data_IF_974446279124
#
_entry.id   IF_974446279124
#
_cell.length_a   1.000
_cell.length_b   1.000
_cell.length_c   1.000
_cell.angle_alpha   90.00
_cell.angle_beta   90.00
_cell.angle_gamma   90.00
#
_symmetry.space_group_name_H-M   'P 1'
#
loop_
_entity.id
_entity.type
_entity.pdbx_description
1 polymer ?
#
# COMPACT_ATOMS: atom_id res chain seq x y z
N UNK A 1 -1.81 -24.62 -25.64
CA UNK A 1 -0.53 -23.76 -25.41
C UNK A 1 -0.69 -22.48 -24.94
N UNK A 2 -0.54 -22.20 -23.32
CA UNK A 2 -1.08 -20.71 -22.95
C UNK A 2 0.66 -20.05 -23.63
N UNK A 3 0.71 -19.51 -24.12
CA UNK A 3 1.66 -18.17 -24.36
C UNK A 3 1.50 -17.39 -22.69
N UNK A 4 1.94 -17.71 -21.57
CA UNK A 4 2.22 -17.22 -20.68
C UNK A 4 3.42 -16.28 -20.98
N UNK A 5 2.86 -14.71 -21.38
CA UNK A 5 3.56 -13.50 -21.60
C UNK A 5 4.22 -13.12 -20.68
N UNK A 6 5.40 -13.24 -20.63
CA UNK A 6 6.62 -12.89 -19.49
C UNK A 6 6.21 -11.96 -18.43
N UNK A 7 5.66 -12.24 -17.54
CA UNK A 7 6.21 -11.35 -16.11
C UNK A 7 7.64 -12.34 -15.45
N UNK A 8 8.27 -11.35 -15.45
CA UNK A 8 9.58 -11.45 -15.22
C UNK A 8 9.66 -11.68 -13.48
N UNK A 9 10.31 -13.34 -13.27
CA UNK A 9 9.94 -14.17 -11.94
C UNK A 9 10.43 -12.75 -10.96
N UNK A 10 9.60 -12.23 -10.27
CA UNK A 10 9.59 -11.23 -8.99
C UNK A 10 10.15 -12.09 -7.90
N UNK A 11 11.58 -11.45 -7.57
CA UNK A 11 12.15 -12.04 -6.37
C UNK A 11 11.45 -11.43 -5.26
N UNK A 12 10.70 -11.77 -3.96
CA UNK A 12 10.38 -11.77 -2.99
C UNK A 12 10.32 -12.02 -1.82
N UNK A 13 11.09 -10.88 -0.93
CA UNK A 13 10.99 -11.24 0.30
C UNK A 13 10.29 -11.00 1.80
N UNK A 14 9.84 -12.03 2.34
CA UNK A 14 8.78 -11.50 3.66
C UNK A 14 9.22 -12.07 5.07
N UNK A 15 8.92 -11.36 6.11
CA UNK A 15 8.53 -11.73 7.22
C UNK A 15 7.53 -12.35 7.85
N UNK A 16 7.13 -13.01 9.07
CA UNK A 16 6.27 -13.57 9.93
C UNK A 16 5.89 -12.77 11.08
N UNK A 17 7.59 -12.56 11.01
CA UNK A 17 8.07 -12.00 12.57
C UNK A 17 6.65 -10.91 13.20
N UNK A 18 6.11 -9.86 12.33
CA UNK A 18 5.82 -8.70 13.01
C UNK A 18 4.16 -9.16 13.12
N UNK A 19 3.76 -10.71 12.56
CA UNK A 19 2.35 -10.98 13.40
C UNK A 19 1.19 -10.28 12.67
N UNK A 20 1.58 -9.41 11.43
CA UNK A 20 0.46 -8.58 11.02
C UNK A 20 -0.82 -9.62 10.13
N UNK A 21 -2.04 -10.19 10.40
CA UNK A 21 -2.68 -10.58 9.61
C UNK A 21 -2.97 -9.79 7.96
N UNK A 22 -2.40 -10.95 7.24
CA UNK A 22 -3.25 -10.65 5.93
C UNK A 22 -2.48 -8.99 5.17
N UNK A 23 -1.10 -8.83 5.80
CA UNK A 23 -0.73 -7.80 5.58
C UNK A 23 -0.29 -7.23 3.95
N UNK A 24 -0.90 -7.62 3.18
CA UNK A 24 -0.29 -7.32 1.55
C UNK A 24 -1.79 -7.72 0.60
N UNK A 25 -2.91 -7.64 1.34
CA UNK A 25 -4.59 -7.79 1.10
C UNK A 25 -4.92 -6.82 -0.35
N UNK A 26 -4.35 -5.54 -0.77
CA UNK A 26 -4.49 -4.80 -1.03
C UNK A 26 -2.89 -4.50 -2.34
N UNK A 27 -2.77 -5.78 -3.25
CA UNK A 27 -1.86 -5.65 -4.00
C UNK A 27 -1.57 -6.98 -5.07
N UNK A 28 -0.75 -6.75 -5.68
CA UNK A 28 -0.10 -8.26 -6.12
C UNK A 28 0.00 -9.11 -5.60
N UNK A 29 0.64 -9.03 -4.28
CA UNK A 29 0.99 -9.75 -3.32
C UNK A 29 0.23 -10.57 -2.44
N UNK A 30 -0.89 -10.92 -2.56
CA UNK A 30 -2.01 -11.01 -1.64
C UNK A 30 -1.77 -12.41 -1.27
N UNK A 31 -1.21 -13.39 -1.55
CA UNK A 31 -0.96 -14.98 -1.23
C UNK A 31 0.44 -14.61 -0.57
N UNK A 32 1.18 -13.95 -0.04
CA UNK A 32 2.55 -13.95 0.55
C UNK A 32 2.04 -13.70 1.94
N UNK A 33 1.97 -14.37 2.71
CA UNK A 33 1.58 -14.72 4.33
C UNK A 33 2.41 -13.27 5.08
N UNK A 34 3.17 -12.86 5.15
CA UNK A 34 4.07 -12.24 5.94
C UNK A 34 4.48 -10.63 5.02
N UNK A 35 4.94 -9.43 5.98
CA UNK A 35 5.07 -8.72 5.44
C UNK A 35 5.95 -8.14 4.48
N UNK A 36 6.20 -7.52 3.68
CA UNK A 36 6.95 -7.47 2.11
C UNK A 36 7.92 -6.78 2.91
N UNK A 37 9.49 -7.26 2.66
CA UNK A 37 10.86 -6.72 3.27
C UNK A 37 11.74 -6.33 1.83
N UNK A 38 11.71 -7.07 0.81
CA UNK A 38 11.70 -6.58 -0.64
C UNK A 38 10.98 -7.11 -1.68
N UNK A 39 10.82 -6.71 -2.67
CA UNK A 39 9.58 -6.67 -3.61
C UNK A 39 9.78 -5.84 -5.28
N UNK A 40 9.31 -6.42 -5.93
CA UNK A 40 9.43 -5.15 -7.18
C UNK A 40 8.09 -4.73 -7.49
N UNK A 41 7.17 -3.78 -8.28
CA UNK A 41 6.29 -3.02 -8.12
C UNK A 41 6.14 -2.36 -9.61
N UNK A 42 4.87 -2.65 -10.55
CA UNK A 42 5.27 -2.59 -11.79
C UNK A 42 3.64 -0.99 -11.72
N UNK A 43 3.78 -0.23 -11.76
CA UNK A 43 2.72 1.13 -11.75
C UNK A 43 3.23 1.60 -13.24
N UNK A 44 2.40 2.52 -13.16
CA UNK A 44 2.11 3.58 -14.38
C UNK A 44 3.42 3.05 -15.57
N UNK A 45 3.80 1.97 -15.86
CA UNK A 45 4.96 1.29 -16.66
C UNK A 45 6.20 1.81 -15.89
N UNK A 46 6.36 2.04 -14.85
CA UNK A 46 7.78 2.09 -13.93
C UNK A 46 7.58 0.83 -13.08
N UNK A 47 9.02 0.54 -13.31
CA UNK A 47 9.31 -0.98 -12.37
C UNK A 47 9.84 -0.10 -11.22
N UNK A 48 9.50 -0.12 -9.73
CA UNK A 48 9.95 0.22 -8.96
C UNK A 48 10.67 -1.20 -8.33
N UNK A 49 11.73 -1.16 -7.22
CA UNK A 49 12.25 -1.97 -6.45
C UNK A 49 12.37 -1.36 -4.87
N UNK A 50 11.54 -2.04 -4.09
CA UNK A 50 10.91 -1.21 -2.95
C UNK A 50 11.94 -2.66 -1.65
N UNK A 51 12.97 -1.66 -0.77
CA UNK A 51 13.72 -2.98 -0.21
C UNK A 51 14.01 -2.04 1.19
N UNK A 52 13.64 -2.62 2.18
CA UNK A 52 13.49 -2.10 3.83
C UNK A 52 14.54 -2.21 3.85
N UNK A 53 14.96 -1.17 4.58
CA UNK A 53 16.80 -0.86 5.64
C UNK A 53 16.48 -0.92 6.48
N UNK A 54 14.91 -0.45 7.53
CA UNK A 54 15.43 -0.48 9.02
C UNK A 54 13.83 -0.86 9.24
N UNK A 55 13.47 -1.47 10.44
CA UNK A 55 12.31 -1.87 10.85
C UNK A 55 12.77 -1.09 12.37
N UNK A 56 11.50 -0.28 12.84
CA UNK A 56 11.57 0.50 14.18
C UNK A 56 10.49 -0.32 14.91
N UNK A 57 11.00 -1.32 15.98
CA UNK A 57 10.23 -1.78 17.19
C UNK A 57 9.78 -1.15 17.94
N UNK A 58 8.42 -0.86 18.83
CA UNK A 58 8.37 -0.28 19.71
C UNK A 58 6.82 0.30 19.73
N UNK A 59 6.41 1.19 21.06
CA UNK A 59 5.83 1.74 21.05
C UNK A 59 5.56 3.39 19.96
N UNK A 60 3.95 2.93 19.23
CA UNK A 60 3.82 4.03 18.36
C UNK A 60 3.30 5.09 18.81
N UNK A 61 3.74 6.44 18.84
CA UNK A 61 3.07 7.90 19.33
C UNK A 61 1.84 7.75 19.29
N UNK A 62 0.38 7.78 19.52
CA UNK A 62 -0.41 7.42 19.22
C UNK A 62 -1.29 9.52 18.35
N UNK A 63 -0.23 10.34 19.21
CA UNK A 63 -0.48 11.72 18.62
C UNK A 63 0.07 11.55 17.23
N UNK A 64 0.46 11.00 16.39
CA UNK A 64 0.75 10.37 14.48
C UNK A 64 -0.34 10.39 14.17
N UNK A 65 -0.99 9.97 15.14
CA UNK A 65 -3.17 9.86 14.39
C UNK A 65 -3.64 10.93 15.10
N UNK A 66 -3.06 11.62 15.48
CA UNK A 66 -4.11 12.58 16.28
C UNK A 66 -4.98 13.62 14.85
N UNK A 67 -5.90 14.02 14.86
CA UNK A 67 -6.77 15.11 14.38
C UNK A 67 -5.52 16.43 14.53
N UNK A 68 -5.36 16.14 13.27
CA UNK A 68 -4.38 17.78 12.75
C UNK A 68 -5.34 18.98 13.60
N UNK A 69 -5.28 20.40 14.24
CA UNK A 69 -5.53 21.19 14.49
C UNK A 69 -6.47 22.27 13.16
N UNK A 70 -5.62 21.99 12.21
CA UNK A 70 -6.29 22.69 11.13
C UNK A 70 -6.91 21.72 9.84
N UNK A 71 -7.49 20.52 10.46
CA UNK A 71 -8.36 19.36 9.64
C UNK A 71 -9.78 19.45 9.97
N UNK A 72 -10.70 19.74 9.26
CA UNK A 72 -12.26 19.44 9.91
C UNK A 72 -12.39 18.43 9.24
N UNK A 73 -13.53 17.54 10.64
CA UNK A 73 -13.46 16.60 10.98
C UNK A 73 -14.91 16.48 10.05
N UNK A 74 -15.13 15.61 8.89
CA UNK A 74 -16.43 15.46 7.72
C UNK A 74 -17.02 13.77 8.18
N UNK A 75 -17.60 13.95 7.37
CA UNK A 75 -18.82 12.68 7.37
C UNK A 75 -18.49 12.28 6.05
N UNK A 76 -18.52 10.29 5.64
CA UNK A 76 -18.04 9.85 5.27
C UNK A 76 -18.68 10.40 3.52
N UNK A 77 -19.88 10.67 4.06
CA UNK A 77 -20.63 11.02 2.61
C UNK A 77 -20.14 12.50 1.90
N UNK A 78 -19.74 13.17 3.26
CA UNK A 78 -18.80 14.70 2.59
C UNK A 78 -17.55 13.97 2.06
N UNK A 79 -16.81 13.15 2.78
CA UNK A 79 -15.06 12.97 2.11
C UNK A 79 -15.61 12.29 0.67
N UNK A 80 -16.64 11.52 0.61
CA UNK A 80 -16.76 10.99 -1.03
C UNK A 80 -17.27 11.72 -1.92
N UNK A 81 -18.25 12.66 -1.74
CA UNK A 81 -18.51 13.53 -2.79
C UNK A 81 -17.33 14.94 -2.99
N UNK A 82 -16.70 15.00 -2.27
CA UNK A 82 -15.30 15.57 -2.82
C UNK A 82 -14.27 15.15 -3.38
N UNK A 83 -13.61 13.71 -3.07
CA UNK A 83 -13.27 12.47 -3.34
C UNK A 83 -14.16 12.49 -5.24
N UNK A 84 -14.96 12.34 -5.56
CA UNK A 84 -15.32 12.49 -6.66
C UNK A 84 -15.30 13.35 -7.38
N UNK A 85 -15.47 14.53 -6.72
CA UNK A 85 -15.56 15.99 -7.51
C UNK A 85 -14.34 16.41 -7.94
N UNK A 86 -13.20 16.07 -6.79
CA UNK A 86 -11.92 15.96 -7.53
C UNK A 86 -11.28 15.22 -8.46
N UNK A 87 -11.50 13.84 -8.26
CA UNK A 87 -10.71 12.73 -9.12
C UNK A 87 -11.84 12.61 -10.65
N UNK A 88 -13.22 13.24 -10.78
CA UNK A 88 -13.77 13.87 -11.92
C UNK A 88 -13.26 14.64 -12.79
N UNK A 89 -12.60 16.25 -12.10
CA UNK A 89 -11.86 16.44 -12.48
C UNK A 89 -10.62 16.57 -13.59
N UNK A 90 -10.18 14.93 -13.24
CA UNK A 90 -8.81 14.82 -13.75
C UNK A 90 -9.18 13.78 -15.40
N UNK A 91 -10.55 13.71 -15.34
CA UNK A 91 -10.68 12.98 -16.40
C UNK A 91 -11.64 13.92 -17.88
N UNK A 92 -11.46 15.06 -17.52
CA UNK A 92 -10.70 15.62 -18.61
C UNK A 92 -10.12 16.76 -19.19
#
# INVERSE_FOLDING_TARGET
VYDAIGTPEAEVWFTEDIGIDSPNWYGPYGEVPGMLMRYELVQNNVRMRLEATKVHLGKVDPLLFADRANHQRVSPDVLRAQLDEVLGAFSH
#
